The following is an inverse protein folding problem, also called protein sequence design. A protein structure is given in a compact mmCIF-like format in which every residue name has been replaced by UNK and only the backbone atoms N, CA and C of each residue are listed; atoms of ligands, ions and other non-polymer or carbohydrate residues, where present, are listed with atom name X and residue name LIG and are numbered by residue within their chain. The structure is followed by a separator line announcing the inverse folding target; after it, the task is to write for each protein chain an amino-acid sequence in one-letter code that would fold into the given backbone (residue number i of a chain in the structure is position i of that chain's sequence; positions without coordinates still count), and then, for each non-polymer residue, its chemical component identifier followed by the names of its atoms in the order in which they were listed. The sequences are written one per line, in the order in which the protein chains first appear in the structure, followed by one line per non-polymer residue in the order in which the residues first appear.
data_IF_909017540950
#
_entry.id   IF_909017540950
#
_cell.length_a   1.000
_cell.length_b   1.000
_cell.length_c   1.000
_cell.angle_alpha   90.00
_cell.angle_beta   90.00
_cell.angle_gamma   90.00
#
_symmetry.space_group_name_H-M   'P 1'
#
loop_
_entity.id
_entity.type
_entity.pdbx_description
1 polymer ?
#
# COMPACT_ATOMS: atom_id res chain seq x y z
N UNK A 1 18.56 -68.64 2.39
CA UNK A 1 16.94 -68.20 1.75
C UNK A 1 17.65 -66.52 1.11
N UNK A 2 17.60 -66.57 -0.33
CA UNK A 2 17.79 -65.49 -0.93
C UNK A 2 18.66 -64.42 -1.19
N UNK A 3 19.55 -64.82 -2.20
CA UNK A 3 20.51 -63.92 -2.86
C UNK A 3 19.81 -63.40 -3.96
N UNK A 4 20.46 -61.88 -3.78
CA UNK A 4 20.46 -60.71 -4.30
C UNK A 4 21.34 -60.74 -5.50
N UNK A 5 20.48 -60.40 -6.95
CA UNK A 5 21.21 -60.48 -8.04
C UNK A 5 20.93 -58.89 -8.22
N UNK A 6 22.48 -58.29 -8.73
CA UNK A 6 23.25 -57.38 -9.72
C UNK A 6 22.91 -57.51 -10.93
N UNK A 7 21.79 -56.19 -11.22
CA UNK A 7 21.14 -56.21 -12.83
C UNK A 7 21.37 -54.66 -12.74
N UNK A 8 22.71 -53.73 -13.52
CA UNK A 8 22.84 -53.34 -15.08
C UNK A 8 21.35 -52.95 -15.37
N UNK A 9 21.93 -51.00 -15.80
CA UNK A 9 20.96 -50.32 -16.32
C UNK A 9 21.64 -50.74 -17.73
N UNK A 10 21.01 -49.74 -18.71
CA UNK A 10 21.04 -49.25 -19.34
C UNK A 10 20.05 -47.83 -19.44
N UNK A 11 20.80 -47.01 -20.43
CA UNK A 11 19.76 -45.40 -20.73
C UNK A 11 19.02 -46.26 -22.15
N UNK A 12 17.86 -45.61 -22.26
CA UNK A 12 17.78 -44.38 -23.23
C UNK A 12 15.81 -44.66 -22.57
N UNK A 13 15.47 -43.45 -22.37
CA UNK A 13 14.28 -43.49 -22.73
C UNK A 13 13.85 -41.63 -23.25
N UNK A 14 14.34 -41.48 -24.73
CA UNK A 14 13.79 -39.62 -25.20
C UNK A 14 12.78 -39.47 -25.32
N UNK A 15 12.17 -38.42 -24.91
CA UNK A 15 10.56 -37.69 -25.17
C UNK A 15 9.86 -38.29 -25.44
N UNK A 16 8.59 -37.67 -25.10
CA UNK A 16 7.22 -37.20 -26.08
C UNK A 16 6.39 -36.27 -25.16
N UNK A 17 6.35 -35.00 -24.80
CA UNK A 17 5.16 -34.39 -24.88
C UNK A 17 4.53 -33.89 -23.37
N UNK A 18 5.15 -32.85 -23.18
CA UNK A 18 4.26 -32.45 -21.93
C UNK A 18 3.24 -32.02 -22.04
N UNK A 19 2.09 -32.17 -20.99
CA UNK A 19 0.72 -31.07 -21.21
C UNK A 19 0.96 -30.11 -19.70
N UNK A 20 1.62 -29.35 -19.76
CA UNK A 20 1.45 -28.35 -19.01
C UNK A 20 0.46 -28.01 -18.31
N UNK A 21 0.14 -28.32 -17.22
CA UNK A 21 -0.62 -27.83 -16.74
C UNK A 21 -1.17 -26.11 -16.51
N UNK A 22 -2.69 -26.51 -17.52
CA UNK A 22 -3.23 -24.68 -17.92
C UNK A 22 -3.33 -24.24 -16.39
N UNK A 23 -2.34 -22.59 -16.60
CA UNK A 23 -2.70 -21.97 -15.55
C UNK A 23 -4.19 -21.20 -16.12
N UNK A 24 -5.13 -21.52 -14.93
CA UNK A 24 -6.10 -21.21 -14.52
C UNK A 24 -6.06 -19.23 -14.75
N UNK A 25 -6.17 -18.64 -15.58
CA UNK A 25 -5.84 -16.98 -15.43
C UNK A 25 -7.57 -16.79 -15.28
N UNK A 26 -7.73 -16.64 -13.68
CA UNK A 26 -9.05 -16.32 -13.78
C UNK A 26 -9.00 -14.50 -13.74
N UNK A 27 -9.68 -14.70 -14.39
CA UNK A 27 -10.29 -12.88 -15.04
C UNK A 27 -10.88 -12.39 -13.79
N UNK A 28 -10.40 -11.83 -13.23
CA UNK A 28 -10.70 -11.03 -11.82
C UNK A 28 -11.50 -10.16 -13.01
N UNK A 29 -12.93 -10.12 -13.50
CA UNK A 29 -13.91 -8.89 -13.57
C UNK A 29 -14.38 -7.85 -12.45
N UNK A 30 -13.08 -6.98 -12.61
CA UNK A 30 -12.99 -5.54 -11.95
C UNK A 30 -13.75 -4.61 -12.55
N UNK A 31 -14.72 -3.92 -11.68
CA UNK A 31 -15.51 -2.87 -12.59
C UNK A 31 -14.69 -2.18 -13.25
N UNK A 32 -14.88 -1.92 -14.24
CA UNK A 32 -14.30 -0.75 -15.04
C UNK A 32 -14.82 0.45 -13.98
N UNK A 33 -14.11 1.50 -13.28
CA UNK A 33 -14.73 2.13 -12.33
C UNK A 33 -14.29 2.25 -11.30
N UNK A 34 -13.44 0.79 -10.42
CA UNK A 34 -12.96 0.53 -9.52
C UNK A 34 -11.67 0.75 -9.39
N UNK A 35 -10.96 1.78 -9.48
CA UNK A 35 -9.53 2.11 -9.45
C UNK A 35 -9.72 1.86 -7.77
N UNK A 36 -8.85 1.13 -7.42
CA UNK A 36 -8.32 0.68 -5.78
C UNK A 36 -7.26 1.71 -5.37
N UNK A 37 -8.17 2.74 -5.04
CA UNK A 37 -7.06 3.90 -5.00
C UNK A 37 -6.38 2.85 -3.17
N UNK A 38 -5.08 3.59 -3.13
CA UNK A 38 -4.25 3.50 -2.31
C UNK A 38 -4.72 4.57 -1.30
N UNK A 39 -5.23 3.91 -0.01
CA UNK A 39 -5.40 4.96 0.96
C UNK A 39 -5.04 4.14 2.08
N UNK A 40 -4.86 5.79 3.00
CA UNK A 40 -4.18 5.40 4.59
C UNK A 40 -4.40 6.41 5.44
N UNK A 41 -5.10 6.09 6.71
CA UNK A 41 -5.48 6.84 7.90
C UNK A 41 -4.89 6.94 8.78
N UNK A 42 -3.64 8.25 8.90
CA UNK A 42 -2.70 8.96 9.72
C UNK A 42 -3.66 9.32 11.15
N UNK A 43 -3.20 9.03 12.51
CA UNK A 43 -3.81 9.69 13.74
C UNK A 43 -4.89 9.47 13.74
N UNK A 44 -5.58 8.41 13.36
CA UNK A 44 -7.52 8.56 14.06
C UNK A 44 -7.68 9.00 15.37
N UNK A 45 -8.83 9.89 15.50
CA UNK A 45 -9.41 10.67 16.49
C UNK A 45 -10.68 10.50 16.86
N UNK A 46 -11.46 9.46 17.34
CA UNK A 46 -12.47 9.40 17.56
C UNK A 46 -13.49 9.18 16.29
N UNK A 47 -14.11 9.84 15.95
CA UNK A 47 -15.02 9.83 14.63
C UNK A 47 -14.36 10.05 13.56
N UNK A 48 -13.28 10.78 13.81
CA UNK A 48 -12.77 11.26 12.40
C UNK A 48 -11.00 11.00 12.24
N UNK A 49 -10.44 10.89 11.56
CA UNK A 49 -8.77 11.14 10.47
C UNK A 49 -8.06 12.10 10.93
N UNK A 50 -7.09 12.89 11.51
CA UNK A 50 -6.73 13.66 11.26
C UNK A 50 -5.40 13.97 9.89
N UNK A 51 -5.22 12.78 9.50
CA UNK A 51 -4.71 12.70 7.95
C UNK A 51 -4.94 11.87 7.19
N UNK A 52 -5.33 11.88 5.99
CA UNK A 52 -5.96 10.60 5.02
C UNK A 52 -4.74 10.80 3.47
N UNK A 53 -4.02 9.85 3.81
CA UNK A 53 -3.47 9.60 2.15
C UNK A 53 -4.08 9.07 1.00
N UNK A 54 -4.42 9.49 0.02
CA UNK A 54 -4.49 8.59 -1.63
C UNK A 54 -3.61 8.86 -2.28
N UNK A 55 -3.13 7.43 -2.41
CA UNK A 55 -1.84 7.55 -3.80
C UNK A 55 -2.86 6.85 -4.95
N UNK A 56 -2.66 7.56 -6.19
CA UNK A 56 -2.41 6.67 -7.60
C UNK A 56 -1.62 6.93 -8.59
N UNK A 57 -1.18 6.10 -9.48
CA UNK A 57 -0.11 5.98 -10.16
C UNK A 57 1.41 7.02 -9.61
N UNK A 58 1.64 7.27 -8.71
CA UNK A 58 3.09 7.94 -8.20
C UNK A 58 2.68 9.33 -7.90
N UNK A 59 1.38 9.57 -7.86
CA UNK A 59 0.61 10.91 -7.03
C UNK A 59 0.25 10.30 -5.87
N UNK A 60 0.58 11.39 -4.53
CA UNK A 60 0.43 11.18 -3.15
C UNK A 60 -0.25 12.31 -2.87
N UNK A 61 -1.94 12.50 -2.94
CA UNK A 61 -2.62 13.05 -2.16
C UNK A 61 -2.91 13.40 -0.82
N UNK A 62 -1.97 14.54 0.13
CA UNK A 62 -2.23 14.33 1.45
C UNK A 62 -3.68 15.10 1.78
N UNK A 63 -4.27 15.05 2.59
CA UNK A 63 -5.57 15.50 3.27
C UNK A 63 -5.72 15.64 4.46
N UNK A 64 -5.10 17.10 4.89
CA UNK A 64 -5.04 17.65 6.32
C UNK A 64 -6.19 17.97 7.20
N UNK A 65 -7.32 17.53 8.50
CA UNK A 65 -7.92 18.08 8.69
C UNK A 65 -8.02 19.75 9.22
N UNK A 66 -9.01 20.32 9.37
CA UNK A 66 -9.24 21.14 10.31
C UNK A 66 -8.05 21.40 11.71
N UNK A 67 -6.81 22.33 11.56
CA UNK A 67 -6.11 22.37 12.52
C UNK A 67 -7.06 23.78 13.39
N UNK A 68 -7.37 23.57 15.07
CA UNK A 68 -7.46 24.53 15.66
C UNK A 68 -6.31 24.66 16.89
N UNK A 69 -6.10 25.82 16.72
CA UNK A 69 -4.44 26.13 18.07
C UNK A 69 -5.22 26.52 19.28
N UNK A 70 -4.57 27.33 19.86
CA UNK A 70 -4.48 27.27 21.35
C UNK A 70 -3.64 28.46 21.52
N UNK A 71 -3.79 29.30 22.47
CA UNK A 71 -3.06 30.68 22.86
C UNK A 71 -4.31 31.96 23.48
N UNK A 72 -3.33 32.48 24.50
CA UNK A 72 -3.97 33.64 24.88
C UNK A 72 -4.75 35.03 24.26
N UNK A 73 -4.12 35.17 22.91
CA UNK A 73 -4.46 35.65 21.87
C UNK A 73 -4.22 34.98 20.41
N UNK A 74 -4.83 35.94 19.23
CA UNK A 74 -4.84 35.64 17.86
C UNK A 74 -3.42 35.09 17.47
N UNK A 75 -2.29 35.45 17.82
CA UNK A 75 -1.22 35.06 17.61
C UNK A 75 -0.79 33.97 17.54
N UNK A 76 -1.30 33.50 19.15
CA UNK A 76 -0.73 32.32 19.94
C UNK A 76 -1.83 31.34 19.14
N UNK A 77 -2.84 31.30 18.76
CA UNK A 77 -4.25 30.54 18.53
C UNK A 77 -3.59 29.90 16.79
N UNK A 78 -2.99 31.43 16.01
CA UNK A 78 -2.81 30.82 14.53
C UNK A 78 -1.06 30.17 14.50
N UNK A 79 -0.26 30.34 15.58
CA UNK A 79 1.05 29.52 15.72
C UNK A 79 0.80 28.44 15.62
N UNK A 80 0.38 28.12 17.07
CA UNK A 80 -0.14 26.64 17.09
C UNK A 80 -1.01 26.08 16.09
N UNK A 81 -1.86 26.78 15.29
CA UNK A 81 -2.82 25.66 14.50
C UNK A 81 -1.76 25.59 12.66
N UNK A 82 -0.67 26.56 12.76
CA UNK A 82 0.03 26.07 11.92
C UNK A 82 0.97 25.20 12.05
N UNK A 83 1.89 25.09 13.68
CA UNK A 83 2.66 24.19 13.76
C UNK A 83 2.05 22.77 14.03
N UNK A 84 0.59 22.10 13.89
CA UNK A 84 -0.29 21.72 13.97
C UNK A 84 -0.29 20.81 12.39
N UNK A 85 -0.63 21.77 11.30
CA UNK A 85 -0.62 21.63 10.22
C UNK A 85 1.15 20.89 9.57
N UNK A 86 1.93 21.58 10.34
CA UNK A 86 3.31 20.88 9.79
C UNK A 86 3.50 19.85 10.33
N UNK A 87 3.03 19.63 11.50
CA UNK A 87 3.39 18.02 12.23
C UNK A 87 2.92 16.81 11.59
N UNK A 88 1.09 17.62 10.74
CA UNK A 88 0.15 16.88 10.04
C UNK A 88 0.92 16.04 8.94
N UNK A 89 2.01 17.25 8.20
CA UNK A 89 2.72 16.64 6.95
C UNK A 89 3.48 16.10 7.01
N UNK A 90 4.33 15.95 7.63
CA UNK A 90 5.41 15.67 8.24
C UNK A 90 5.15 13.83 8.58
N UNK A 91 4.35 13.95 9.34
CA UNK A 91 3.55 12.49 9.46
C UNK A 91 3.11 11.63 8.80
N UNK A 92 2.55 11.87 7.29
CA UNK A 92 2.32 11.65 5.71
C UNK A 92 3.89 11.70 5.04
N UNK A 93 5.16 12.24 5.34
CA UNK A 93 6.38 12.37 4.91
C UNK A 93 6.28 13.56 3.41
N UNK A 94 5.44 14.45 3.83
CA UNK A 94 5.56 15.80 3.51
C UNK A 94 6.10 16.84 4.08
N UNK A 95 6.21 17.76 3.54
CA UNK A 95 6.53 19.78 3.98
C UNK A 95 5.18 20.68 3.54
N UNK A 96 5.81 22.02 3.65
CA UNK A 96 5.29 22.58 4.20
C UNK A 96 5.14 23.48 2.44
N UNK A 97 6.11 22.94 1.65
CA UNK A 97 6.43 23.24 0.60
C UNK A 97 5.56 22.93 -0.43
N UNK A 98 4.94 21.40 -0.24
CA UNK A 98 4.05 20.17 -0.83
C UNK A 98 2.74 21.22 -0.62
N UNK A 99 1.84 22.18 -0.35
CA UNK A 99 0.59 22.54 0.17
C UNK A 99 0.33 23.21 -1.28
N UNK A 100 -1.01 23.13 -1.44
CA UNK A 100 -1.58 23.86 -2.77
C UNK A 100 -2.68 23.99 -2.29
#
# INVERSE_FOLDING_TARGET
MMKFRTTAAPKALIMAVAPTAMAMMAISCRPVGAQELEREFIDPAGVFTQVVTVADRGIKTIYVSGQVGRGDDLAGHVETAFQSVVRRLESAGASTSDVV
#
